data_IF_216136713862
#
_entry.id   IF_216136713862
#
_cell.length_a   1.000
_cell.length_b   1.000
_cell.length_c   1.000
_cell.angle_alpha   90.00
_cell.angle_beta   90.00
_cell.angle_gamma   90.00
#
_symmetry.space_group_name_H-M   'P 1'
#
loop_
_entity.id
_entity.type
_entity.pdbx_description
1 polymer ?
#
# COMPACT_ATOMS: atom_id res chain seq x y z
N UNK A 1 12.33 -8.53 12.24
CA UNK A 1 10.71 -8.76 11.75
C UNK A 1 11.53 -8.86 10.47
N UNK A 2 11.07 -10.03 10.00
CA UNK A 2 11.77 -10.32 8.59
C UNK A 2 11.20 -9.53 7.44
N UNK A 3 11.83 -8.60 6.92
CA UNK A 3 11.28 -8.04 5.65
C UNK A 3 11.14 -8.83 4.25
N UNK A 4 10.01 -9.32 4.10
CA UNK A 4 9.49 -10.11 2.88
C UNK A 4 9.59 -9.19 1.76
N UNK A 5 11.02 -9.79 1.22
CA UNK A 5 11.05 -9.29 -0.32
C UNK A 5 9.67 -8.90 -1.08
N UNK A 6 9.85 -7.47 -1.91
CA UNK A 6 8.88 -7.67 -2.48
C UNK A 6 8.88 -7.83 -3.97
N UNK A 7 8.85 -9.29 -4.22
CA UNK A 7 9.01 -10.13 -5.33
C UNK A 7 7.44 -10.96 -5.84
N UNK A 8 7.29 -11.10 -7.00
CA UNK A 8 6.17 -11.98 -7.25
C UNK A 8 5.69 -13.48 -6.86
N UNK A 9 4.27 -13.49 -6.17
CA UNK A 9 4.60 -14.78 -5.78
C UNK A 9 5.01 -15.79 -6.09
N UNK A 10 5.57 -17.11 -5.94
CA UNK A 10 6.26 -17.78 -7.25
C UNK A 10 5.39 -19.06 -7.21
N UNK A 11 3.97 -19.24 -6.60
CA UNK A 11 2.71 -20.01 -7.45
C UNK A 11 1.81 -19.32 -7.29
N UNK A 12 0.80 -19.92 -8.36
CA UNK A 12 -0.46 -19.90 -8.81
C UNK A 12 -1.38 -19.22 -7.31
N UNK A 13 -1.10 -20.83 -6.45
CA UNK A 13 -1.79 -20.76 -5.28
C UNK A 13 -1.66 -19.54 -3.86
N UNK A 14 -0.21 -18.99 -4.33
CA UNK A 14 0.17 -18.07 -3.10
C UNK A 14 -0.52 -16.83 -3.79
N UNK A 15 -0.32 -16.34 -5.03
CA UNK A 15 -1.42 -15.03 -5.22
C UNK A 15 -2.73 -15.39 -5.12
N UNK A 16 -3.49 -16.10 -5.49
CA UNK A 16 -4.58 -16.08 -5.18
C UNK A 16 -4.89 -16.13 -3.45
N UNK A 17 -4.28 -16.63 -2.56
CA UNK A 17 -4.29 -16.73 -1.16
C UNK A 17 -3.78 -14.85 -0.74
N UNK A 18 -2.81 -14.27 -1.14
CA UNK A 18 -2.55 -13.12 -1.08
C UNK A 18 -3.66 -12.27 -1.76
N UNK A 19 -3.89 -12.23 -2.70
CA UNK A 19 -5.31 -11.55 -3.35
C UNK A 19 -6.83 -11.56 -1.93
N UNK A 20 -6.75 -12.88 -1.70
CA UNK A 20 -7.83 -12.69 -0.95
C UNK A 20 -7.34 -11.94 0.51
N UNK A 21 -6.31 -12.34 0.76
CA UNK A 21 -6.38 -12.04 2.41
C UNK A 21 -6.11 -10.41 2.22
N UNK A 22 -5.25 -9.20 1.21
CA UNK A 22 -5.17 -8.16 1.29
C UNK A 22 -5.82 -7.74 -0.54
N UNK A 23 -6.79 -7.74 -1.08
CA UNK A 23 -7.08 -7.59 -2.44
C UNK A 23 -6.49 -5.96 -2.85
N UNK A 24 -6.96 -4.95 -1.75
CA UNK A 24 -6.00 -3.56 -1.91
C UNK A 24 -4.48 -3.68 -1.91
N UNK A 25 -4.11 -4.08 -0.98
CA UNK A 25 -2.18 -4.05 -1.16
C UNK A 25 -1.87 -5.36 -2.37
N UNK A 26 -2.64 -5.89 -2.68
CA UNK A 26 -1.84 -7.15 -3.62
C UNK A 26 -2.01 -6.64 -5.04
N UNK A 27 -3.44 -5.78 -5.26
CA UNK A 27 -3.66 -4.83 -6.67
C UNK A 27 -2.35 -3.85 -7.03
N UNK A 28 -2.51 -2.72 -5.76
CA UNK A 28 -1.27 -1.67 -5.96
C UNK A 28 -0.12 -2.70 -5.55
N UNK A 29 0.00 -3.24 -4.94
CA UNK A 29 1.95 -4.07 -4.71
C UNK A 29 2.14 -4.19 -6.40
N UNK A 30 1.14 -5.12 -7.09
CA UNK A 30 1.35 -5.57 -8.51
C UNK A 30 1.65 -4.31 -9.30
N UNK A 31 0.78 -3.21 -9.43
CA UNK A 31 0.85 -1.96 -10.65
C UNK A 31 2.17 -1.58 -10.02
N UNK A 32 2.52 -1.32 -8.95
CA UNK A 32 4.23 -0.63 -8.88
C UNK A 32 5.09 -1.52 -9.20
N UNK A 33 5.53 -3.13 -8.59
CA UNK A 33 6.05 -3.87 -9.64
C UNK A 33 6.10 -4.32 -11.22
N UNK A 34 4.83 -4.14 -11.74
CA UNK A 34 4.53 -3.97 -13.31
C UNK A 34 5.41 -2.78 -13.51
N UNK A 35 5.54 -1.59 -13.41
CA UNK A 35 6.00 -0.32 -13.34
C UNK A 35 7.39 -0.28 -13.46
N UNK A 36 7.91 -0.93 -12.27
CA UNK A 36 9.61 -1.30 -12.09
C UNK A 36 10.13 -2.35 -13.37
N UNK A 37 9.15 -3.14 -13.67
CA UNK A 37 9.40 -4.26 -15.02
C UNK A 37 9.69 -3.63 -15.96
N UNK A 38 8.41 -2.59 -15.89
CA UNK A 38 8.06 -1.75 -17.68
C UNK A 38 9.87 -0.83 -17.58
N UNK A 39 9.99 -0.06 -16.60
CA UNK A 39 11.44 0.82 -16.75
C UNK A 39 12.47 -0.10 -17.01
N UNK A 40 12.51 -1.05 -16.52
CA UNK A 40 13.77 -2.00 -16.52
C UNK A 40 13.50 -2.65 -17.99
N UNK A 41 12.94 -3.08 -18.61
CA UNK A 41 12.65 -3.42 -20.09
C UNK A 41 13.05 -2.13 -21.43
N UNK A 42 12.47 -1.02 -20.49
CA UNK A 42 12.64 0.07 -21.34
C UNK A 42 14.36 0.57 -21.31
N UNK A 43 14.99 0.44 -20.36
CA UNK A 43 16.42 0.85 -20.25
C UNK A 43 17.22 -0.49 -20.95
N UNK A 44 17.04 -2.03 -20.70
CA UNK A 44 17.29 -2.68 -22.17
C UNK A 44 17.32 -2.50 -23.35
N UNK A 45 16.02 -1.53 -23.69
CA UNK A 45 15.63 -1.96 -25.30
C UNK A 45 16.33 -0.65 -25.84
N UNK A 46 16.53 0.24 -25.20
CA UNK A 46 16.93 1.90 -25.28
C UNK A 46 18.27 2.57 -24.75
N UNK A 47 18.70 1.87 -23.32
CA UNK A 47 19.37 2.50 -22.48
C UNK A 47 19.04 3.69 -21.71
N UNK A 48 17.39 3.46 -21.57
CA UNK A 48 17.01 4.60 -20.80
C UNK A 48 17.40 4.94 -19.11
N UNK A 49 18.02 5.80 -18.19
CA UNK A 49 18.59 5.68 -17.67
C UNK A 49 17.25 6.01 -16.48
N UNK A 50 17.27 5.59 -15.31
CA UNK A 50 16.52 5.36 -14.24
C UNK A 50 16.74 4.82 -12.74
N UNK A 51 16.22 4.96 -11.98
CA UNK A 51 16.27 4.60 -10.39
C UNK A 51 14.96 4.87 -9.67
N UNK A 52 14.85 3.27 -9.56
CA UNK A 52 14.05 3.03 -8.43
C UNK A 52 13.97 3.17 -7.19
N UNK A 53 13.10 3.58 -6.31
CA UNK A 53 13.20 3.93 -4.82
C UNK A 53 11.73 2.99 -4.18
N UNK A 54 12.31 2.15 -3.59
CA UNK A 54 10.90 1.49 -2.58
C UNK A 54 11.18 1.95 -1.36
N UNK A 55 10.10 2.61 -1.00
CA UNK A 55 9.80 3.49 0.31
C UNK A 55 9.08 2.18 1.08
N UNK A 56 9.13 2.14 1.88
CA UNK A 56 8.38 1.91 3.02
C UNK A 56 7.42 2.78 3.67
N UNK A 57 6.38 1.87 4.48
CA UNK A 57 5.23 3.21 5.03
C UNK A 57 5.68 4.34 5.34
N UNK A 58 5.40 5.67 4.36
CA UNK A 58 5.48 6.79 4.59
C UNK A 58 4.77 7.23 5.84
N UNK A 59 4.81 8.50 6.70
CA UNK A 59 3.77 8.62 8.29
C UNK A 59 4.12 10.21 8.16
N UNK A 60 3.02 10.59 7.44
CA UNK A 60 2.69 12.13 7.59
C UNK A 60 1.35 13.21 7.43
N UNK A 61 1.54 14.32 7.48
CA UNK A 61 0.40 15.08 7.06
C UNK A 61 0.29 14.51 5.74
N UNK A 62 -0.92 13.65 5.04
CA UNK A 62 -1.04 13.27 4.03
C UNK A 62 -1.08 11.73 3.65
N UNK A 63 -0.40 10.84 4.46
CA UNK A 63 -0.59 10.00 4.49
C UNK A 63 -2.20 9.04 3.76
N UNK A 64 -1.55 8.39 2.61
CA UNK A 64 -3.12 7.81 2.17
C UNK A 64 -4.29 6.84 2.74
N UNK A 65 -3.47 6.52 3.86
CA UNK A 65 -4.20 5.50 4.65
C UNK A 65 -4.88 6.24 6.28
N UNK A 66 -4.25 7.47 6.54
CA UNK A 66 -4.20 7.97 7.61
C UNK A 66 -4.09 6.93 9.13
N UNK A 67 -3.35 5.85 9.01
CA UNK A 67 -3.72 5.35 10.01
C UNK A 67 -3.15 5.71 11.18
N UNK A 68 -1.84 6.42 11.23
CA UNK A 68 -0.98 7.19 12.16
C UNK A 68 -1.96 8.19 13.02
N UNK A 69 -2.41 9.09 11.82
CA UNK A 69 -3.48 10.36 12.57
C UNK A 69 -4.69 9.52 13.31
N UNK A 70 -4.95 8.61 12.47
CA UNK A 70 -6.45 8.30 13.71
C UNK A 70 -6.19 7.39 14.98
N UNK A 71 -4.68 6.70 14.98
CA UNK A 71 -4.29 6.42 16.31
C UNK A 71 -3.74 7.14 16.78
N UNK A 72 -2.98 8.33 16.37
CA UNK A 72 -2.97 9.59 17.68
C UNK A 72 -4.43 10.16 18.31
N UNK A 73 -5.62 10.27 17.19
CA UNK A 73 -6.80 10.76 17.86
C UNK A 73 -7.33 9.79 19.21
N UNK A 74 -7.37 8.36 17.82
CA UNK A 74 -7.64 7.01 19.67
C UNK A 74 -6.60 7.75 20.99
N UNK A 75 -5.42 7.73 20.76
CA UNK A 75 -4.73 7.70 22.12
C UNK A 75 -5.41 9.18 23.05
N UNK A 76 -5.33 10.43 22.23
CA UNK A 76 -5.88 11.66 22.62
C UNK A 76 -6.99 11.19 23.21
N UNK A 77 -8.24 10.93 22.97
CA UNK A 77 -9.55 10.72 23.16
C UNK A 77 -10.04 9.68 24.14
N UNK A 78 -8.87 8.88 24.46
CA UNK A 78 -8.86 7.79 25.31
C UNK A 78 -9.64 6.49 24.64
N UNK A 79 -9.74 6.33 23.60
CA UNK A 79 -10.95 5.34 23.01
C UNK A 79 -10.16 3.80 22.56
N UNK A 80 -10.57 2.86 22.91
CA UNK A 80 -9.82 1.53 22.25
C UNK A 80 -9.09 1.62 21.42
N UNK A 81 -7.69 0.86 21.57
CA UNK A 81 -6.92 0.97 20.30
C UNK A 81 -7.43 -0.84 19.94
N UNK A 82 -7.66 -0.80 18.30
CA UNK A 82 -8.05 -1.78 17.68
C UNK A 82 -6.52 -2.46 17.68
N UNK A 83 -5.84 -3.45 18.14
CA UNK A 83 -5.05 -4.50 18.67
C UNK A 83 -4.88 -5.40 17.35
N UNK A 84 -4.78 -5.73 16.23
CA UNK A 84 -4.67 -6.45 15.24
C UNK A 84 -5.24 -6.30 13.85
N UNK A 85 -4.75 -7.45 12.87
CA UNK A 85 -5.86 -7.38 11.09
C UNK A 85 -6.71 -7.51 11.33
N UNK A 86 -7.76 -6.90 11.98
CA UNK A 86 -9.29 -7.01 11.75
C UNK A 86 -9.59 -5.75 10.82
N UNK A 87 -8.85 -5.83 9.37
CA UNK A 87 -9.22 -4.88 8.55
C UNK A 87 -10.97 -4.70 7.96
N UNK A 88 -11.96 -5.75 8.64
CA UNK A 88 -12.97 -5.58 8.71
C UNK A 88 -14.06 -4.25 8.29
N UNK A 89 -13.27 -3.34 9.10
CA UNK A 89 -13.85 -1.53 9.45
C UNK A 89 -13.28 -0.58 8.64
N UNK A 90 -11.92 -0.53 8.56
CA UNK A 90 -10.87 0.39 7.29
C UNK A 90 -11.78 0.53 6.29
N UNK A 91 -12.94 0.67 5.97
CA UNK A 91 -13.45 1.23 4.13
C UNK A 91 -11.57 1.91 3.67
N UNK A 92 -11.41 1.59 2.43
CA UNK A 92 -10.91 2.39 1.75
C UNK A 92 -11.87 3.09 1.13
N UNK A 93 -11.77 4.39 1.28
CA UNK A 93 -12.50 5.40 0.98
C UNK A 93 -11.39 5.57 -0.03
N UNK A 94 -11.52 5.36 -1.68
CA UNK A 94 -10.88 5.67 -2.65
C UNK A 94 -10.84 7.32 -2.58
N UNK A 95 -9.43 7.49 -2.82
CA UNK A 95 -8.97 8.59 -3.21
C UNK A 95 -9.62 10.07 -4.37
N UNK A 96 -10.75 9.86 -4.31
CA UNK A 96 -12.14 10.42 -4.93
C UNK A 96 -12.93 11.03 -4.33
N UNK A 97 -12.63 11.14 -2.89
CA UNK A 97 -14.31 11.60 -1.65
C UNK A 97 -13.64 12.95 -0.75
N UNK A 98 -12.40 13.46 -1.33
CA UNK A 98 -11.94 14.85 -0.42
C UNK A 98 -12.66 15.95 -0.96
N UNK A 99 -13.08 16.03 -2.60
CA UNK A 99 -13.78 17.29 -2.64
C UNK A 99 -15.08 17.83 -2.44
N UNK A 100 -15.62 17.05 -1.57
CA UNK A 100 -16.90 17.37 -1.10
C UNK A 100 -16.85 18.18 0.14
N UNK A 101 -16.10 17.67 0.83
CA UNK A 101 -15.76 18.70 2.72
C UNK A 101 -15.55 19.81 2.76
N UNK A 102 -15.29 20.41 1.72
CA UNK A 102 -15.34 22.31 1.49
C UNK A 102 -16.00 22.59 0.92
N UNK A 103 -17.16 22.75 1.35
CA UNK A 103 -18.19 23.89 1.10
C UNK A 103 -18.98 24.66 2.30
#
# INVERSE_FOLDING_TARGET
>A
VKEELSQRPPSKKEKEELQQRSPYQYEYGSRKLECEESLQALHQKTGFRFTSLRLSDVMGPYDNLGAFLKLQALIKTKRPIPLGRDTSGIRHDAPGDISQRIS
#
